data_IF_744524942495
#
_entry.id   IF_744524942495
#
_cell.length_a   1.000
_cell.length_b   1.000
_cell.length_c   1.000
_cell.angle_alpha   90.00
_cell.angle_beta   90.00
_cell.angle_gamma   90.00
#
_symmetry.space_group_name_H-M   'P 1'
#
loop_
_entity.id
_entity.type
_entity.pdbx_description
1 polymer ?
#
# COMPACT_ATOMS: atom_id res chain seq x y z
N UNK A 1 12.19 -6.97 -24.10
CA UNK A 1 12.48 -7.33 -22.86
C UNK A 1 12.24 -6.76 -21.63
N UNK A 2 11.57 -7.91 -21.06
CA UNK A 2 11.15 -7.95 -19.47
C UNK A 2 10.01 -9.42 -19.70
N UNK A 3 10.75 -10.24 -19.11
CA UNK A 3 9.99 -11.64 -18.97
C UNK A 3 11.32 -12.39 -19.02
N UNK A 4 11.71 -12.52 -17.35
CA UNK A 4 13.38 -13.64 -17.25
C UNK A 4 13.57 -13.59 -15.70
N UNK A 5 12.45 -12.85 -14.45
CA UNK A 5 12.72 -13.01 -13.26
C UNK A 5 12.32 -13.93 -12.70
N UNK A 6 11.03 -14.73 -13.20
CA UNK A 6 10.40 -16.18 -12.42
C UNK A 6 10.21 -17.40 -13.66
N UNK A 7 11.63 -17.60 -13.84
CA UNK A 7 11.37 -18.47 -14.83
C UNK A 7 11.83 -20.29 -14.12
N UNK A 8 10.32 -20.42 -13.26
CA UNK A 8 10.45 -22.16 -12.87
C UNK A 8 10.23 -21.91 -10.95
N UNK A 9 10.14 -20.82 -10.15
CA UNK A 9 9.39 -20.76 -9.21
C UNK A 9 7.67 -20.71 -8.85
N UNK A 10 7.13 -21.54 -8.43
CA UNK A 10 6.56 -21.53 -7.55
C UNK A 10 5.27 -20.14 -7.23
N UNK A 11 4.31 -20.04 -7.90
CA UNK A 11 3.75 -18.25 -7.63
C UNK A 11 4.15 -17.64 -6.26
N UNK A 12 3.27 -18.21 -5.00
CA UNK A 12 3.88 -18.16 -4.03
C UNK A 12 5.27 -17.20 -3.40
N UNK A 13 5.75 -18.26 -4.37
CA UNK A 13 7.93 -17.63 -3.61
C UNK A 13 7.77 -16.21 -4.49
N UNK A 14 7.17 -16.35 -6.08
CA UNK A 14 7.53 -14.86 -6.90
C UNK A 14 6.55 -14.06 -6.11
N UNK A 15 5.44 -13.90 -5.00
CA UNK A 15 4.60 -12.88 -4.66
C UNK A 15 5.24 -12.32 -3.59
N UNK A 16 6.18 -13.05 -2.56
CA UNK A 16 6.78 -12.76 -1.51
C UNK A 16 7.96 -12.05 -1.91
N UNK A 17 8.70 -12.52 -2.66
CA UNK A 17 9.84 -11.49 -3.23
C UNK A 17 9.55 -10.16 -3.90
N UNK A 18 8.37 -10.37 -4.48
CA UNK A 18 7.78 -8.91 -4.73
C UNK A 18 8.01 -7.90 -3.56
N UNK A 19 7.29 -8.45 -2.34
CA UNK A 19 7.01 -7.62 -1.23
C UNK A 19 7.95 -7.26 -0.41
N UNK A 20 9.05 -8.32 -0.81
CA UNK A 20 10.43 -7.50 -0.07
C UNK A 20 11.21 -6.46 -1.09
N UNK A 21 10.83 -6.44 -2.13
CA UNK A 21 11.45 -5.40 -2.54
C UNK A 21 10.96 -4.02 -2.40
N UNK A 22 9.65 -4.10 -1.95
CA UNK A 22 8.74 -2.56 -2.15
C UNK A 22 8.91 -1.53 -0.89
N UNK A 23 9.44 -0.47 -1.07
CA UNK A 23 9.41 0.84 -0.40
C UNK A 23 8.11 1.49 0.10
N UNK A 24 7.64 1.14 0.81
CA UNK A 24 5.82 1.85 1.23
C UNK A 24 6.22 3.65 2.00
N UNK A 25 5.40 3.94 2.00
CA UNK A 25 5.72 5.73 1.97
C UNK A 25 4.13 5.73 2.86
N UNK A 26 3.97 5.87 3.78
CA UNK A 26 2.78 6.68 4.42
C UNK A 26 2.94 8.08 5.18
N UNK A 27 1.91 8.69 4.92
CA UNK A 27 1.51 10.02 5.16
C UNK A 27 0.88 10.65 4.82
N UNK A 28 0.80 12.08 5.76
CA UNK A 28 -0.72 12.91 6.01
C UNK A 28 -0.55 13.91 5.13
N UNK A 29 -2.03 14.26 4.36
CA UNK A 29 -1.95 14.76 3.39
C UNK A 29 -3.28 15.98 4.11
N UNK A 30 -3.03 17.33 4.15
CA UNK A 30 -4.59 18.00 3.78
C UNK A 30 -5.36 18.05 2.64
N UNK A 31 -6.70 18.41 2.48
CA UNK A 31 -7.77 18.15 1.40
C UNK A 31 -8.03 19.53 1.62
N UNK A 32 -9.16 19.64 0.57
CA UNK A 32 -10.20 21.18 0.59
C UNK A 32 -10.58 21.18 2.19
N UNK A 33 -10.73 22.54 2.88
CA UNK A 33 -11.26 22.41 3.75
C UNK A 33 -10.27 22.11 5.52
N UNK A 34 -9.34 21.25 4.80
CA UNK A 34 -8.27 21.18 6.16
C UNK A 34 -8.90 19.20 6.12
N UNK A 35 -9.73 18.79 5.57
CA UNK A 35 -10.00 17.20 5.84
C UNK A 35 -8.55 16.65 5.62
N UNK A 36 -7.96 15.64 6.54
CA UNK A 36 -6.99 15.17 6.74
C UNK A 36 -7.19 13.60 5.83
N UNK A 37 -5.98 13.17 4.96
CA UNK A 37 -5.78 12.15 4.27
C UNK A 37 -4.94 11.44 4.62
N UNK A 38 -4.68 10.04 4.52
CA UNK A 38 -3.94 9.22 4.92
C UNK A 38 -3.31 8.88 3.36
N UNK A 39 -2.02 8.86 3.23
CA UNK A 39 -1.77 8.81 1.25
C UNK A 39 -0.65 7.52 1.60
N UNK A 40 -0.41 6.41 0.82
CA UNK A 40 -0.02 5.60 0.85
C UNK A 40 0.58 5.22 -0.45
N UNK A 41 2.09 5.48 -0.43
CA UNK A 41 2.29 5.51 -1.82
C UNK A 41 3.93 3.94 -2.13
N UNK A 42 3.90 3.42 -3.06
CA UNK A 42 5.15 2.62 -3.12
C UNK A 42 4.46 0.75 -2.89
N UNK A 43 2.81 0.48 -2.82
CA UNK A 43 2.50 -0.88 -2.23
C UNK A 43 2.38 -1.73 -3.91
N UNK A 44 2.06 -1.22 -4.84
CA UNK A 44 2.73 -1.96 -6.35
C UNK A 44 2.47 -1.50 -7.39
N UNK A 45 2.48 -1.95 -8.39
CA UNK A 45 3.02 -1.14 -9.31
C UNK A 45 1.77 -1.40 -10.45
N UNK A 46 0.95 -2.87 -9.96
CA UNK A 46 -0.29 -2.77 -10.66
C UNK A 46 -1.08 -2.01 -9.89
N UNK A 47 -1.99 -1.96 -11.30
CA UNK A 47 -3.43 -0.52 -10.66
C UNK A 47 -4.35 -2.05 -10.02
N UNK A 48 -4.44 -2.90 -10.36
CA UNK A 48 -5.14 -4.06 -10.13
C UNK A 48 -5.44 -3.92 -8.82
N UNK A 49 -4.01 -4.46 -8.14
CA UNK A 49 -3.55 -5.53 -7.00
C UNK A 49 -3.83 -3.97 -6.14
N UNK A 50 -2.89 -2.76 -6.74
CA UNK A 50 -3.16 -1.57 -5.36
C UNK A 50 -4.69 -1.15 -5.79
N UNK A 51 -6.17 -1.62 -6.10
CA UNK A 51 -7.44 -1.58 -5.97
C UNK A 51 -7.49 -2.48 -4.89
N UNK A 52 -7.09 -3.83 -5.06
CA UNK A 52 -7.85 -4.71 -3.79
C UNK A 52 -6.67 -4.60 -2.45
N UNK A 53 -6.15 -4.45 -2.39
CA UNK A 53 -5.11 -3.82 -1.33
C UNK A 53 -6.13 -2.15 -0.63
N UNK A 54 -6.31 -1.30 -1.34
CA UNK A 54 -6.98 0.18 -0.77
C UNK A 54 -8.80 -0.83 -0.48
N UNK A 55 -9.19 -1.20 -0.96
CA UNK A 55 -10.60 -1.97 -0.40
C UNK A 55 -10.22 -2.74 0.41
N UNK A 56 -9.45 -3.16 1.11
CA UNK A 56 -8.94 -4.16 2.56
C UNK A 56 -8.70 -3.23 3.15
N UNK A 57 -7.95 -2.10 3.02
CA UNK A 57 -7.91 -1.07 4.18
C UNK A 57 -8.64 -0.13 4.57
N UNK A 58 -10.01 0.03 3.45
CA UNK A 58 -11.06 1.14 3.83
C UNK A 58 -11.50 -0.04 4.61
N UNK A 59 -12.07 -1.02 4.39
CA UNK A 59 -12.70 -1.94 5.03
C UNK A 59 -12.84 -2.04 6.31
N UNK A 60 -10.93 -2.67 6.98
CA UNK A 60 -10.74 -2.44 7.63
C UNK A 60 -10.44 -1.38 8.94
N UNK A 61 -10.27 -0.50 8.01
CA UNK A 61 -10.36 1.30 8.89
C UNK A 61 -11.89 1.65 8.53
N UNK A 62 -12.66 0.86 8.52
CA UNK A 62 -13.93 2.13 8.48
C UNK A 62 -13.76 3.32 7.33
N UNK A 63 -13.07 3.65 6.67
CA UNK A 63 -12.73 4.73 5.93
C UNK A 63 -13.11 4.76 4.62
N UNK A 64 -13.80 6.02 3.67
CA UNK A 64 -13.68 6.09 2.82
C UNK A 64 -12.28 6.48 2.05
N UNK A 65 -11.94 6.07 0.64
CA UNK A 65 -11.02 6.63 0.13
C UNK A 65 -11.04 5.97 -1.47
N UNK A 66 -9.84 6.44 -1.80
CA UNK A 66 -9.70 6.17 -3.34
C UNK A 66 -8.17 5.98 -4.10
N UNK A 67 -8.01 4.99 -5.19
CA UNK A 67 -6.92 4.43 -5.90
C UNK A 67 -6.25 6.39 -6.61
N UNK A 68 -5.78 6.72 -6.78
CA UNK A 68 -5.28 7.90 -7.64
C UNK A 68 -3.55 7.62 -8.37
N UNK A 69 -3.03 7.88 -8.93
CA UNK A 69 -2.00 8.31 -9.70
C UNK A 69 -0.82 7.47 -8.93
N UNK A 70 -1.44 5.65 -8.93
CA UNK A 70 -0.79 4.61 -8.18
C UNK A 70 0.05 4.83 -6.45
N UNK A 71 -1.31 5.89 -6.25
CA UNK A 71 -1.33 5.50 -4.97
C UNK A 71 -2.62 5.65 -3.92
N UNK A 72 -2.50 5.25 -2.68
CA UNK A 72 -3.87 4.94 -2.11
C UNK A 72 -4.43 5.93 -1.14
N UNK A 73 -5.36 6.88 -1.34
CA UNK A 73 -5.47 7.49 -0.24
C UNK A 73 -6.59 7.25 0.37
N UNK A 74 -6.42 7.38 1.76
CA UNK A 74 -7.80 7.40 2.70
C UNK A 74 -7.89 8.09 3.56
N UNK A 75 -9.64 8.47 3.89
CA UNK A 75 -9.94 9.70 4.47
C UNK A 75 -9.66 9.38 5.82
N UNK A 76 -8.95 10.35 6.88
CA UNK A 76 -8.62 10.79 8.03
C UNK A 76 -7.34 10.21 8.53
N UNK A 77 -6.56 10.70 9.50
CA UNK A 77 -5.19 9.93 9.93
C UNK A 77 -5.20 8.56 10.53
N UNK A 78 -5.10 7.66 9.25
CA UNK A 78 -4.52 6.47 9.81
C UNK A 78 -3.42 5.39 9.66
N UNK A 79 -2.41 6.41 9.61
CA UNK A 79 -0.68 6.04 9.60
C UNK A 79 -0.64 4.96 9.88
N UNK A 80 -0.74 4.79 11.49
CA UNK A 80 -0.09 3.82 12.05
C UNK A 80 -1.03 2.55 11.76
N UNK A 81 -2.37 2.70 11.91
CA UNK A 81 -3.17 1.50 11.61
C UNK A 81 -2.87 0.96 10.13
N UNK A 82 -2.71 1.76 9.33
CA UNK A 82 -2.18 1.70 7.57
C UNK A 82 -0.91 0.39 7.59
N UNK A 83 0.39 1.30 8.52
CA UNK A 83 1.58 0.53 8.56
C UNK A 83 0.54 -0.92 8.97
N UNK A 84 0.17 -1.01 10.49
CA UNK A 84 -0.26 -2.22 11.30
C UNK A 84 -0.89 -3.39 9.86
N UNK A 85 -1.57 -2.70 9.53
CA UNK A 85 -2.70 -3.74 7.84
C UNK A 85 -1.34 -4.62 7.09
N UNK A 86 -0.92 -3.08 6.57
CA UNK A 86 0.02 -3.87 5.65
C UNK A 86 0.88 -4.64 5.68
N UNK A 87 1.77 -4.69 7.38
CA UNK A 87 2.41 -5.75 7.71
C UNK A 87 1.97 -7.00 7.93
N UNK A 88 0.50 -6.90 8.23
CA UNK A 88 -0.38 -7.84 8.23
C UNK A 88 -0.57 -8.76 6.70
N UNK A 89 -0.57 -7.57 5.47
CA UNK A 89 -0.75 -8.22 4.36
C UNK A 89 0.40 -8.83 3.62
N UNK A 90 1.35 -8.89 4.67
CA UNK A 90 3.00 -9.24 4.41
C UNK A 90 4.03 -8.37 3.76
N UNK A 91 3.69 -7.43 3.91
CA UNK A 91 4.20 -6.50 3.30
C UNK A 91 5.40 -6.22 5.11
N UNK A 92 7.18 -6.03 4.53
CA UNK A 92 8.07 -6.24 5.53
C UNK A 92 8.19 -4.99 6.25
N UNK A 93 7.72 -5.05 7.76
CA UNK A 93 7.96 -4.11 8.99
C UNK A 93 8.83 -2.75 8.22
N UNK A 94 10.36 -3.24 7.99
CA UNK A 94 11.42 -2.77 7.53
C UNK A 94 11.36 -1.92 6.42
N UNK A 95 10.34 -1.89 5.46
CA UNK A 95 9.90 -1.39 3.99
C UNK A 95 9.18 -0.41 4.34
N UNK A 96 8.20 -0.75 5.57
CA UNK A 96 7.33 1.12 5.55
C UNK A 96 7.93 1.87 6.48
N UNK A 97 7.78 3.28 5.98
CA UNK A 97 8.11 4.44 6.30
C UNK A 97 6.88 5.56 6.40
N UNK A 98 6.48 5.80 8.05
CA UNK A 98 5.52 6.49 7.99
C UNK A 98 6.26 7.84 8.30
N UNK A 99 5.69 9.13 7.48
CA UNK A 99 6.06 10.18 7.65
C UNK A 99 5.05 11.07 8.49
N UNK A 100 6.06 11.57 9.60
CA UNK A 100 5.05 12.82 10.35
C UNK A 100 4.83 14.03 9.74
#
# INVERSE_FOLDING_TARGET
>A
MADNLCGGLPPEICEQLNKEEQFIKIKLEKRRYGKEVTVIEGVSTDELELKKIASELKSKLAAGGTVKNGRIEIQGDHRDKARDLLVKLGFPESNIMVIE
#
